data_IF_919782752039
#
_entry.id   IF_919782752039
#
_cell.length_a   1.000
_cell.length_b   1.000
_cell.length_c   1.000
_cell.angle_alpha   90.00
_cell.angle_beta   90.00
_cell.angle_gamma   90.00
#
_symmetry.space_group_name_H-M   'P 1'
#
loop_
_entity.id
_entity.type
_entity.pdbx_description
1 polymer ?
#
# COMPACT_ATOMS: atom_id res chain seq x y z
N UNK A 1 53.53 -9.89 -28.78
CA UNK A 1 54.03 -10.95 -29.63
C UNK A 1 52.45 -11.43 -30.40
N UNK A 2 52.24 -11.92 -31.32
CA UNK A 2 51.51 -12.59 -31.92
C UNK A 2 50.21 -13.13 -31.26
N UNK A 3 48.86 -12.32 -32.24
CA UNK A 3 47.81 -12.21 -33.10
C UNK A 3 47.34 -13.59 -33.76
N UNK A 4 45.90 -13.61 -33.63
CA UNK A 4 45.13 -14.34 -35.06
C UNK A 4 43.68 -14.58 -34.40
N UNK A 5 42.73 -14.06 -34.72
CA UNK A 5 42.50 -14.00 -36.34
C UNK A 5 41.62 -15.54 -36.72
N UNK A 6 40.04 -15.19 -36.91
CA UNK A 6 39.35 -15.71 -37.68
C UNK A 6 38.13 -16.10 -37.09
N UNK A 7 36.49 -16.21 -37.39
CA UNK A 7 36.14 -16.29 -38.56
C UNK A 7 34.47 -15.84 -38.56
N UNK A 8 34.00 -14.76 -39.04
CA UNK A 8 32.45 -14.54 -39.53
C UNK A 8 31.89 -15.91 -39.81
N UNK A 9 30.56 -15.89 -39.26
CA UNK A 9 29.49 -16.91 -40.39
C UNK A 9 27.92 -16.23 -40.36
N UNK A 10 27.73 -15.27 -41.45
CA UNK A 10 26.39 -14.62 -41.34
C UNK A 10 25.20 -16.08 -41.82
N UNK A 11 24.14 -16.46 -41.22
CA UNK A 11 23.05 -17.10 -41.44
C UNK A 11 21.63 -15.93 -41.30
N UNK A 12 21.38 -15.65 -42.22
CA UNK A 12 19.85 -15.42 -42.39
C UNK A 12 18.80 -16.10 -42.77
N UNK A 13 18.08 -16.52 -41.90
CA UNK A 13 17.20 -17.31 -42.41
C UNK A 13 15.34 -17.00 -41.72
N UNK A 14 14.63 -16.42 -42.60
CA UNK A 14 13.28 -16.04 -42.82
C UNK A 14 12.66 -17.29 -42.54
N UNK A 15 11.76 -17.60 -41.23
CA UNK A 15 10.47 -18.52 -42.01
C UNK A 15 9.62 -17.65 -41.15
N UNK A 16 8.48 -17.12 -42.30
CA UNK A 16 7.45 -16.98 -41.71
C UNK A 16 6.45 -18.29 -41.68
N UNK A 17 5.31 -18.29 -40.75
CA UNK A 17 4.79 -19.81 -40.59
C UNK A 17 3.70 -19.19 -39.72
N UNK A 18 2.27 -18.74 -40.34
CA UNK A 18 1.02 -18.99 -39.65
C UNK A 18 0.41 -19.88 -39.00
N UNK A 19 -0.16 -20.02 -38.18
CA UNK A 19 -1.14 -20.74 -37.66
C UNK A 19 -1.75 -20.95 -36.59
N UNK A 20 -3.33 -20.17 -36.46
CA UNK A 20 -4.22 -20.63 -35.70
C UNK A 20 -4.49 -21.99 -34.95
N UNK A 21 -4.87 -22.46 -34.27
CA UNK A 21 -5.21 -23.62 -33.55
C UNK A 21 -5.52 -23.51 -31.90
N UNK A 22 -6.91 -24.02 -31.67
CA UNK A 22 -6.92 -24.27 -30.08
C UNK A 22 -7.70 -25.66 -30.24
N UNK A 23 -6.89 -25.98 -28.42
CA UNK A 23 -7.66 -26.90 -28.08
C UNK A 23 -6.83 -28.23 -27.33
N UNK A 24 -6.55 -28.15 -26.56
CA UNK A 24 -6.09 -29.36 -25.07
C UNK A 24 -5.32 -30.26 -25.03
N UNK A 25 -4.92 -30.49 -23.48
CA UNK A 25 -4.49 -31.47 -22.81
C UNK A 25 -3.26 -32.25 -23.27
N UNK A 26 -2.58 -31.96 -21.91
CA UNK A 26 -1.60 -32.68 -21.20
C UNK A 26 -0.48 -32.99 -21.30
N UNK A 27 0.60 -32.75 -20.18
CA UNK A 27 1.83 -33.80 -19.81
C UNK A 27 3.28 -32.61 -19.49
N UNK A 28 3.90 -33.12 -18.64
CA UNK A 28 4.68 -32.69 -17.98
C UNK A 28 6.31 -32.50 -18.47
N UNK A 29 7.07 -31.55 -18.44
CA UNK A 29 8.31 -31.77 -19.11
C UNK A 29 9.28 -30.19 -19.39
N UNK A 30 10.02 -30.01 -17.53
CA UNK A 30 11.04 -29.09 -17.32
C UNK A 30 12.05 -28.87 -18.42
N UNK A 31 12.38 -27.29 -18.51
CA UNK A 31 13.82 -26.68 -19.17
C UNK A 31 13.39 -25.08 -19.25
N UNK A 32 13.77 -24.39 -18.39
CA UNK A 32 14.46 -23.39 -18.27
C UNK A 32 14.39 -21.93 -19.29
N UNK A 33 14.17 -20.92 -19.25
CA UNK A 33 14.79 -19.34 -19.43
C UNK A 33 14.56 -18.56 -18.19
N UNK A 34 15.28 -17.77 -18.39
CA UNK A 34 15.22 -16.33 -18.04
C UNK A 34 14.75 -15.60 -18.13
N UNK A 35 13.79 -14.61 -17.44
CA UNK A 35 13.27 -13.62 -17.98
C UNK A 35 13.11 -12.29 -17.05
N UNK A 36 13.84 -11.59 -17.11
CA UNK A 36 13.68 -10.24 -15.97
C UNK A 36 12.23 -10.18 -15.99
N UNK A 37 11.64 -9.83 -14.40
CA UNK A 37 10.36 -8.92 -14.56
C UNK A 37 9.87 -7.75 -14.96
N UNK A 38 9.70 -8.24 -16.54
CA UNK A 38 9.05 -6.59 -17.28
C UNK A 38 8.32 -6.51 -16.32
N UNK A 39 9.12 -4.82 -15.74
CA UNK A 39 7.39 -3.94 -14.92
C UNK A 39 6.06 -4.28 -15.68
N UNK A 40 5.25 -5.23 -15.35
CA UNK A 40 3.85 -5.07 -15.63
C UNK A 40 3.38 -3.57 -15.91
N UNK A 41 3.00 -3.50 -17.02
CA UNK A 41 2.13 -1.93 -17.20
C UNK A 41 0.88 -2.17 -16.12
N UNK A 42 0.78 -1.16 -15.69
CA UNK A 42 -0.24 -0.63 -14.90
C UNK A 42 -1.92 -0.95 -14.95
N UNK A 43 -2.62 -1.52 -14.10
CA UNK A 43 -3.82 -2.18 -14.71
C UNK A 43 -4.17 -0.61 -14.81
N UNK A 44 -4.83 -1.08 -16.20
CA UNK A 44 -5.90 0.25 -17.17
C UNK A 44 -6.89 0.58 -16.08
N UNK A 45 -7.16 2.14 -16.03
CA UNK A 45 -7.90 2.32 -14.58
C UNK A 45 -9.18 2.07 -14.94
N UNK A 46 -10.16 2.04 -13.80
CA UNK A 46 -11.66 1.80 -14.15
C UNK A 46 -12.13 3.45 -14.90
N UNK A 47 -12.29 3.08 -15.88
CA UNK A 47 -12.73 4.64 -16.60
C UNK A 47 -14.23 5.02 -15.96
N UNK A 48 -15.02 3.62 -15.54
CA UNK A 48 -16.32 4.43 -15.20
C UNK A 48 -16.47 4.37 -13.74
N UNK A 49 -15.11 4.52 -12.48
CA UNK A 49 -14.94 4.75 -11.42
C UNK A 49 -15.34 6.18 -11.02
N UNK A 50 -15.35 6.30 -9.78
CA UNK A 50 -15.18 7.77 -9.03
C UNK A 50 -13.60 8.30 -9.61
N UNK A 51 -13.51 9.41 -10.08
CA UNK A 51 -12.38 10.44 -10.12
C UNK A 51 -11.67 10.76 -8.98
N UNK A 52 -10.57 10.01 -9.18
CA UNK A 52 -9.74 10.42 -7.87
C UNK A 52 -8.71 11.15 -8.32
N UNK A 53 -8.66 12.39 -7.77
CA UNK A 53 -8.39 13.43 -7.53
C UNK A 53 -7.23 13.34 -6.05
N UNK A 54 -7.77 13.76 -5.05
CA UNK A 54 -7.62 13.91 -3.90
C UNK A 54 -7.32 12.64 -2.80
N UNK A 55 -6.20 12.60 -2.37
CA UNK A 55 -6.16 11.64 -1.42
C UNK A 55 -5.84 12.13 0.11
N UNK A 56 -6.10 11.72 1.04
CA UNK A 56 -6.17 11.88 2.52
C UNK A 56 -5.51 10.65 3.21
N UNK A 57 -4.34 10.56 3.48
CA UNK A 57 -3.45 9.35 4.01
C UNK A 57 -3.08 9.52 5.56
N UNK A 58 -3.68 8.61 5.92
CA UNK A 58 -3.92 8.34 7.45
C UNK A 58 -3.31 7.20 8.01
N UNK A 59 -2.37 7.24 9.24
CA UNK A 59 -2.05 5.90 9.97
C UNK A 59 -0.79 6.22 10.87
N UNK A 60 -0.11 5.43 11.92
CA UNK A 60 0.85 5.57 12.66
C UNK A 60 2.06 5.92 12.00
N UNK A 61 3.03 5.17 12.71
CA UNK A 61 4.36 5.82 11.94
C UNK A 61 4.86 4.95 11.07
N UNK A 62 4.24 3.66 10.62
CA UNK A 62 4.45 2.41 9.75
C UNK A 62 3.73 3.50 8.35
N UNK A 63 2.27 4.24 8.64
CA UNK A 63 2.08 5.15 7.83
C UNK A 63 3.21 6.31 7.09
N UNK A 64 3.37 7.04 8.21
CA UNK A 64 4.21 7.98 8.20
C UNK A 64 5.75 7.54 7.17
N UNK A 65 6.24 6.48 7.23
CA UNK A 65 7.26 5.75 6.74
C UNK A 65 7.10 5.48 5.00
N UNK A 66 5.69 5.53 4.71
CA UNK A 66 5.19 5.20 3.38
C UNK A 66 4.79 6.84 2.91
N UNK A 67 4.54 7.49 3.22
CA UNK A 67 4.11 8.78 3.33
C UNK A 67 4.88 9.42 1.94
N UNK A 68 6.34 9.17 2.37
CA UNK A 68 6.77 10.42 0.90
C UNK A 68 6.61 9.36 -0.70
N UNK A 69 7.18 7.89 -0.31
CA UNK A 69 6.68 6.94 -1.52
C UNK A 69 5.44 7.41 -2.23
N UNK A 70 4.64 7.19 -1.22
CA UNK A 70 3.11 7.01 -1.62
C UNK A 70 3.11 8.78 -2.41
N UNK A 71 3.21 9.66 -1.72
CA UNK A 71 3.53 10.95 -2.24
C UNK A 71 3.44 10.92 -3.51
N UNK A 72 4.98 10.52 -4.15
CA UNK A 72 5.54 10.66 -5.02
C UNK A 72 4.80 10.19 -6.25
N UNK A 73 4.20 8.78 -5.95
CA UNK A 73 3.55 7.83 -6.81
C UNK A 73 2.66 8.66 -7.38
N UNK A 74 1.20 9.12 -6.18
CA UNK A 74 0.08 9.22 -6.66
C UNK A 74 0.27 10.97 -6.84
N UNK A 75 1.42 11.82 -6.85
CA UNK A 75 1.64 13.00 -7.56
C UNK A 75 1.82 12.63 -9.17
N UNK A 76 2.97 11.86 -9.33
CA UNK A 76 3.15 11.62 -10.65
C UNK A 76 2.05 10.97 -11.52
N UNK A 77 0.85 10.55 -10.79
CA UNK A 77 -0.91 10.04 -11.43
C UNK A 77 -1.26 11.33 -11.65
N UNK A 78 -1.10 12.66 -11.04
CA UNK A 78 -1.85 13.27 -11.30
C UNK A 78 -2.90 13.49 -9.96
N UNK A 79 -2.43 12.71 -8.86
CA UNK A 79 -3.39 13.38 -8.09
C UNK A 79 -3.01 13.81 -6.42
N UNK A 80 -3.48 14.77 -5.78
CA UNK A 80 -3.07 15.72 -4.82
C UNK A 80 -3.28 14.70 -3.31
N UNK A 81 -2.06 14.88 -2.94
CA UNK A 81 -1.72 13.89 -1.69
C UNK A 81 -1.57 14.87 -0.19
N UNK A 82 -2.24 14.36 1.01
CA UNK A 82 -2.07 15.42 2.35
C UNK A 82 -2.11 14.06 3.03
N UNK A 83 -1.20 13.85 3.92
CA UNK A 83 -0.93 13.08 5.03
C UNK A 83 -0.86 13.83 5.80
N UNK A 84 -1.58 12.88 7.36
CA UNK A 84 -1.45 12.91 8.21
C UNK A 84 -1.00 12.07 9.47
N UNK A 85 -0.30 11.12 8.56
CA UNK A 85 0.21 9.87 9.58
C UNK A 85 1.34 10.80 10.55
N UNK A 86 1.20 9.72 11.53
CA UNK A 86 1.36 10.06 12.80
C UNK A 86 2.63 9.07 13.87
N UNK A 87 3.91 9.47 13.51
CA UNK A 87 4.69 8.56 14.28
C UNK A 87 4.99 8.16 15.38
N UNK A 88 3.82 8.61 16.46
CA UNK A 88 3.56 8.09 17.74
C UNK A 88 1.85 8.20 18.06
N UNK A 89 1.32 8.18 17.15
CA UNK A 89 -0.64 7.92 17.14
C UNK A 89 -1.07 7.64 15.88
N UNK A 90 -1.69 8.15 15.68
CA UNK A 90 -2.71 7.68 14.39
C UNK A 90 -3.47 6.82 14.06
N UNK A 91 -4.04 5.86 15.11
CA UNK A 91 -4.92 5.23 15.89
C UNK A 91 -6.45 6.15 15.53
N UNK A 92 -7.38 5.36 14.94
CA UNK A 92 -8.92 5.99 15.57
C UNK A 92 -9.30 5.37 16.57
N UNK A 93 -9.01 4.18 17.10
CA UNK A 93 -9.55 3.00 18.14
C UNK A 93 -9.35 3.74 19.33
N UNK A 94 -10.39 3.71 20.32
CA UNK A 94 -10.50 3.77 21.59
C UNK A 94 -10.31 3.07 22.30
N UNK A 95 -9.18 2.42 22.47
CA UNK A 95 -8.95 1.19 23.65
C UNK A 95 -8.35 1.95 25.14
N UNK A 96 -7.63 0.91 25.86
CA UNK A 96 -6.80 1.09 27.07
C UNK A 96 -5.36 2.02 26.75
N UNK A 97 -5.33 2.36 27.60
CA UNK A 97 -3.93 3.28 28.00
C UNK A 97 -3.96 4.76 26.75
N UNK A 98 -2.77 4.70 26.41
CA UNK A 98 -2.57 5.88 25.31
C UNK A 98 -3.46 6.23 24.28
N UNK A 99 -4.19 5.14 23.86
CA UNK A 99 -5.05 4.80 22.54
C UNK A 99 -6.05 6.17 22.08
N UNK A 100 -6.78 5.72 23.69
CA UNK A 100 -8.07 6.70 23.65
C UNK A 100 -7.45 8.89 23.17
N UNK A 101 -6.43 9.26 24.07
CA UNK A 101 -5.64 10.58 23.24
C UNK A 101 -5.28 10.37 22.29
N UNK A 102 -4.90 9.32 21.97
CA UNK A 102 -4.15 9.12 20.09
C UNK A 102 -5.53 9.77 19.58
N UNK A 103 -6.30 8.67 19.44
CA UNK A 103 -7.65 8.95 18.54
C UNK A 103 -8.27 9.78 18.78
N UNK A 104 -8.06 10.90 19.57
CA UNK A 104 -8.67 12.31 19.84
C UNK A 104 -8.16 13.16 18.85
N UNK A 105 -6.88 13.06 19.02
CA UNK A 105 -5.88 13.83 18.20
C UNK A 105 -5.89 13.64 16.74
N UNK A 106 -6.04 12.16 16.51
CA UNK A 106 -6.34 11.65 14.94
C UNK A 106 -7.45 12.10 14.31
N UNK A 107 -8.60 12.72 15.10
CA UNK A 107 -9.87 12.59 14.76
C UNK A 107 -9.85 14.41 14.48
N UNK A 108 -9.12 15.04 15.51
CA UNK A 108 -9.24 16.33 15.50
C UNK A 108 -8.13 16.84 14.13
N UNK A 109 -7.30 16.17 13.98
CA UNK A 109 -6.31 16.55 12.80
C UNK A 109 -7.14 15.78 11.37
N UNK A 110 -7.70 15.22 11.25
CA UNK A 110 -8.66 14.49 10.44
C UNK A 110 -9.65 15.52 9.90
N UNK A 111 -10.54 15.95 11.35
CA UNK A 111 -11.36 17.34 10.84
C UNK A 111 -11.01 18.23 10.03
N UNK A 112 -10.11 18.80 11.10
CA UNK A 112 -8.92 20.05 10.07
C UNK A 112 -8.63 20.14 8.64
N UNK A 113 -7.63 18.68 8.46
CA UNK A 113 -7.57 17.99 7.00
C UNK A 113 -8.64 17.79 6.47
N UNK A 114 -9.94 17.46 6.15
CA UNK A 114 -11.19 17.33 5.56
C UNK A 114 -12.19 18.81 5.44
N UNK A 115 -11.77 20.10 6.30
CA UNK A 115 -11.95 20.90 6.46
C UNK A 115 -11.46 21.77 4.93
N UNK A 116 -10.45 21.31 5.03
CA UNK A 116 -9.09 22.12 4.41
C UNK A 116 -9.10 21.67 2.59
N UNK A 117 -8.61 20.45 3.20
CA UNK A 117 -8.37 19.66 1.55
C UNK A 117 -9.53 18.66 0.49
N UNK A 118 -10.41 18.91 1.33
CA UNK A 118 -11.57 17.96 0.58
C UNK A 118 -10.85 16.78 -0.26
N UNK A 119 -10.92 15.98 0.46
CA UNK A 119 -10.79 14.90 -0.15
C UNK A 119 -11.76 13.85 -1.00
N UNK A 120 -11.22 13.61 -1.65
CA UNK A 120 -11.70 12.09 -2.53
C UNK A 120 -12.18 11.08 -2.26
N UNK A 121 -10.88 10.68 -1.63
CA UNK A 121 -10.47 9.58 -0.89
C UNK A 121 -10.16 9.81 0.71
N UNK A 122 -10.72 8.87 2.12
CA UNK A 122 -9.37 8.75 2.88
C UNK A 122 -9.56 8.02 3.58
N UNK A 123 -7.81 7.53 3.23
CA UNK A 123 -7.40 6.38 3.29
C UNK A 123 -6.57 6.03 4.71
N UNK A 124 -6.69 4.99 5.34
CA UNK A 124 -6.55 4.53 6.67
C UNK A 124 -5.65 3.66 6.41
N UNK A 125 -4.78 3.65 6.72
CA UNK A 125 -3.64 2.40 6.92
C UNK A 125 -4.10 2.05 8.86
N UNK A 126 -4.59 1.03 9.23
CA UNK A 126 -4.88 -0.10 10.68
C UNK A 126 -3.39 0.05 11.11
N UNK A 127 -3.72 0.92 12.32
CA UNK A 127 -2.40 1.19 12.83
C UNK A 127 -1.95 -0.07 14.00
N UNK A 128 -0.31 -0.14 14.27
CA UNK A 128 -0.42 -0.93 15.39
C UNK A 128 -0.72 -0.34 16.63
N UNK A 129 -1.39 0.32 16.82
CA UNK A 129 -1.62 1.15 18.32
C UNK A 129 -3.04 0.89 18.00
N UNK A 130 -4.24 0.22 17.59
CA UNK A 130 -6.06 0.06 16.89
C UNK A 130 -6.00 -1.58 18.35
N UNK A 131 -5.38 -0.85 19.43
CA UNK A 131 -5.84 -2.13 20.84
C UNK A 131 -7.24 -1.67 21.08
N UNK A 132 -7.93 -2.34 21.32
CA UNK A 132 -8.99 -2.45 21.42
C UNK A 132 -9.99 -3.67 21.73
N UNK A 133 -10.91 -3.98 22.10
CA UNK A 133 -11.75 -5.13 21.83
C UNK A 133 -12.63 -5.14 20.20
N UNK A 134 -12.61 -6.09 19.81
CA UNK A 134 -13.18 -6.47 18.58
C UNK A 134 -14.46 -5.77 17.93
N UNK A 135 -14.97 -5.03 19.12
CA UNK A 135 -16.96 -4.17 19.10
C UNK A 135 -15.79 -2.77 19.53
N UNK A 136 -14.89 -1.90 19.64
CA UNK A 136 -14.22 -1.15 20.04
C UNK A 136 -13.63 -0.76 18.29
N UNK A 137 -13.16 -1.90 17.97
CA UNK A 137 -12.12 -1.71 16.57
C UNK A 137 -13.59 -1.41 15.78
N UNK A 138 -14.70 -2.44 15.40
CA UNK A 138 -15.36 -2.31 14.76
C UNK A 138 -15.79 -0.47 14.46
N UNK A 139 -16.58 -0.36 15.87
CA UNK A 139 -17.29 0.91 16.09
C UNK A 139 -16.47 2.34 15.82
N UNK A 140 -15.11 2.33 15.52
CA UNK A 140 -14.47 3.04 15.93
C UNK A 140 -14.01 2.77 13.90
N UNK A 141 -13.93 2.19 13.40
CA UNK A 141 -13.90 2.00 11.81
C UNK A 141 -15.13 2.55 11.02
N UNK A 142 -16.38 2.56 12.02
CA UNK A 142 -17.82 3.39 11.18
C UNK A 142 -17.84 4.04 11.33
N UNK A 143 -17.47 4.55 12.72
CA UNK A 143 -16.95 5.93 12.60
C UNK A 143 -16.39 6.97 12.23
N UNK A 144 -15.20 5.95 11.46
CA UNK A 144 -14.28 7.22 10.49
C UNK A 144 -15.26 6.54 8.91
N UNK A 145 -15.74 5.88 8.96
CA UNK A 145 -16.79 5.38 7.74
C UNK A 145 -17.69 6.82 7.37
N UNK A 146 -18.50 7.01 8.55
CA UNK A 146 -19.55 8.18 8.52
C UNK A 146 -18.56 9.31 8.36
N UNK A 147 -17.37 9.78 9.19
CA UNK A 147 -16.80 10.74 8.78
C UNK A 147 -16.22 11.13 7.30
N UNK A 148 -16.08 10.42 6.72
CA UNK A 148 -15.45 10.19 5.22
C UNK A 148 -16.87 10.18 4.56
N UNK A 149 -18.16 9.52 4.67
CA UNK A 149 -19.52 9.91 4.14
C UNK A 149 -19.89 11.35 4.26
N UNK A 150 -19.68 11.90 5.45
CA UNK A 150 -20.15 13.41 5.71
C UNK A 150 -19.64 14.12 5.13
N UNK A 151 -17.95 13.92 4.65
CA UNK A 151 -17.51 14.65 3.97
C UNK A 151 -17.26 14.34 2.37
N UNK A 152 -18.29 13.75 2.14
CA UNK A 152 -18.27 13.36 0.93
C UNK A 152 -17.34 12.69 -0.15
N UNK A 153 -16.62 12.17 0.80
CA UNK A 153 -14.87 11.58 0.22
C UNK A 153 -16.10 9.65 0.19
N UNK A 154 -15.04 8.98 -0.29
CA UNK A 154 -14.70 7.43 0.39
C UNK A 154 -14.25 7.35 1.37
N UNK A 155 -13.71 5.45 1.93
CA UNK A 155 -13.26 4.76 2.68
C UNK A 155 -12.48 3.92 2.36
N UNK A 156 -11.35 4.16 2.21
CA UNK A 156 -10.26 3.01 1.86
C UNK A 156 -9.10 2.56 3.35
N UNK A 157 -9.52 1.47 3.74
CA UNK A 157 -9.08 1.07 5.13
C UNK A 157 -8.09 0.03 4.38
N UNK A 158 -6.84 0.28 4.99
CA UNK A 158 -6.05 -0.84 4.43
C UNK A 158 -5.18 -1.30 5.75
N UNK A 159 -4.57 -2.90 5.68
CA UNK A 159 -4.80 -3.61 6.81
C UNK A 159 -2.93 -3.37 6.93
N UNK A 160 -2.60 -3.22 8.13
CA UNK A 160 -1.24 -2.90 8.71
C UNK A 160 -0.36 -4.32 7.41
N UNK A 161 0.72 -3.68 7.73
CA UNK A 161 1.95 -4.61 6.50
C UNK A 161 2.16 -5.55 8.19
N UNK A 162 2.83 -7.20 8.24
CA UNK A 162 3.37 -7.88 9.12
C UNK A 162 4.34 -7.05 9.89
N UNK A 163 4.50 -6.56 10.70
CA UNK A 163 5.52 -6.18 11.66
C UNK A 163 5.98 -7.14 12.61
N UNK A 164 7.03 -7.36 13.58
CA UNK A 164 7.55 -7.25 14.59
C UNK A 164 7.06 -7.08 15.85
N UNK A 165 6.36 -8.45 16.73
CA UNK A 165 5.66 -8.51 17.72
C UNK A 165 6.62 -8.32 18.86
N UNK A 166 7.34 -7.30 19.49
CA UNK A 166 8.23 -7.29 19.87
C UNK A 166 7.69 -6.71 21.44
N UNK A 167 8.35 -6.60 22.72
CA UNK A 167 7.88 -6.78 24.12
C UNK A 167 6.92 -5.34 24.62
N UNK A 168 7.22 -4.23 23.35
CA UNK A 168 6.01 -3.11 23.53
C UNK A 168 4.55 -3.46 23.52
N UNK A 169 4.14 -4.79 22.03
CA UNK A 169 3.42 -5.08 21.35
C UNK A 169 3.16 -6.31 21.97
N UNK A 170 3.57 -7.20 22.65
CA UNK A 170 3.03 -8.31 23.03
C UNK A 170 1.59 -8.32 23.93
N UNK A 171 1.70 -7.49 24.91
CA UNK A 171 0.47 -7.14 25.87
C UNK A 171 -1.04 -6.77 24.87
N UNK A 172 -0.48 -6.70 23.73
CA UNK A 172 -1.79 -5.98 22.89
C UNK A 172 -1.87 -6.59 21.68
N UNK A 173 -1.33 -7.98 21.15
CA UNK A 173 -0.92 -8.98 20.07
C UNK A 173 -2.13 -9.66 19.88
N UNK A 174 -3.66 -9.59 20.69
CA UNK A 174 -4.56 -10.14 20.22
C UNK A 174 -5.39 -9.19 19.78
N UNK A 175 -5.40 -8.02 20.14
CA UNK A 175 -5.95 -6.84 19.70
C UNK A 175 -5.47 -6.56 18.12
N UNK A 176 -4.05 -6.42 17.86
CA UNK A 176 -3.46 -6.24 16.62
C UNK A 176 -4.41 -7.35 15.91
N UNK A 177 -4.17 -8.71 16.36
CA UNK A 177 -4.83 -9.36 15.67
C UNK A 177 -6.27 -9.42 14.89
N UNK A 178 -6.80 -8.70 15.61
CA UNK A 178 -8.65 -8.66 15.42
C UNK A 178 -8.28 -7.90 14.77
N UNK A 179 -7.86 -6.44 14.70
CA UNK A 179 -8.06 -5.07 13.64
C UNK A 179 -8.68 -5.20 12.44
N UNK A 180 -7.87 -6.22 11.33
CA UNK A 180 -8.06 -6.29 10.10
C UNK A 180 -9.28 -7.00 9.57
N UNK A 181 -9.74 -7.75 10.68
CA UNK A 181 -10.69 -8.59 10.53
C UNK A 181 -12.15 -7.61 11.30
N UNK A 182 -11.70 -7.07 11.59
CA UNK A 182 -12.66 -5.42 12.39
C UNK A 182 -13.03 -4.98 11.41
N UNK A 183 -12.05 -4.37 10.59
CA UNK A 183 -11.47 -3.35 9.55
C UNK A 183 -12.59 -3.70 8.29
N UNK A 184 -12.25 -4.98 7.98
CA UNK A 184 -12.82 -5.57 7.24
C UNK A 184 -14.89 -6.00 6.78
N UNK A 185 -15.06 -6.46 8.75
CA UNK A 185 -16.45 -5.91 8.53
C UNK A 185 -17.12 -4.47 8.89
N UNK A 186 -16.66 -3.85 8.77
CA UNK A 186 -16.84 -2.45 9.16
C UNK A 186 -16.99 -2.14 7.50
N UNK A 187 -15.98 -2.37 6.62
CA UNK A 187 -16.06 -1.78 5.21
C UNK A 187 -17.58 -3.16 4.70
N UNK A 188 -17.71 -4.15 5.11
CA UNK A 188 -19.01 -4.62 4.55
C UNK A 188 -20.18 -4.15 4.94
N UNK A 189 -20.12 -3.46 6.03
CA UNK A 189 -21.80 -2.87 6.24
C UNK A 189 -21.85 -1.16 5.27
N UNK A 190 -21.06 -0.82 4.68
CA UNK A 190 -20.80 0.85 4.65
C UNK A 190 -21.60 0.93 3.02
N UNK A 191 -22.32 -0.42 2.28
CA UNK A 191 -23.09 -0.11 1.16
C UNK A 191 -22.39 -0.04 0.06
N UNK A 192 -20.93 -0.37 0.30
CA UNK A 192 -20.09 -0.08 -0.95
C UNK A 192 -19.14 1.11 -0.84
N UNK A 193 -19.65 1.97 0.24
CA UNK A 193 -18.72 3.21 0.49
C UNK A 193 -17.31 3.21 1.63
N UNK A 194 -17.20 2.29 1.86
CA UNK A 194 -16.20 2.18 2.64
C UNK A 194 -15.68 0.74 1.61
N UNK A 195 -14.12 0.96 1.23
CA UNK A 195 -13.47 -0.65 0.94
C UNK A 195 -12.41 -0.76 1.66
N UNK A 196 -12.42 -2.41 2.13
CA UNK A 196 -10.92 -2.63 2.49
C UNK A 196 -9.81 -3.38 1.65
N UNK A 197 -8.63 -3.17 2.14
CA UNK A 197 -7.41 -3.77 1.32
C UNK A 197 -6.58 -4.20 2.07
N UNK A 198 -6.18 -5.78 1.56
CA UNK A 198 -5.71 -6.10 2.34
C UNK A 198 -3.98 -6.46 1.87
N UNK A 199 -3.13 -5.74 2.39
CA UNK A 199 -2.02 -4.90 2.03
C UNK A 199 -0.94 -6.94 2.43
N UNK A 200 -1.73 -7.99 2.98
CA UNK A 200 -0.95 -9.14 2.84
C UNK A 200 -0.47 -9.92 1.50
N UNK A 201 -2.02 -9.40 0.89
CA UNK A 201 -1.64 -9.84 -0.34
C UNK A 201 -0.39 -9.24 -1.27
N UNK A 202 0.25 -8.36 -0.68
CA UNK A 202 1.68 -7.40 -0.91
C UNK A 202 2.50 -8.08 -0.20
N UNK A 203 2.71 -8.48 0.90
CA UNK A 203 3.99 -8.58 1.81
C UNK A 203 3.92 -9.95 2.98
N UNK A 204 2.75 -10.50 2.51
CA UNK A 204 2.52 -11.55 3.17
C UNK A 204 2.45 -11.16 5.07
N UNK A 205 2.18 -12.18 5.59
CA UNK A 205 1.80 -12.55 6.86
C UNK A 205 2.65 -12.76 7.77
N UNK A 206 3.98 -13.45 7.49
CA UNK A 206 4.85 -13.52 8.24
C UNK A 206 6.16 -11.78 7.77
N UNK A 207 6.27 -11.51 9.21
CA UNK A 207 7.14 -10.09 9.65
C UNK A 207 8.81 -10.27 9.23
N UNK A 208 9.32 -11.65 9.44
CA UNK A 208 10.75 -12.09 9.25
C UNK A 208 10.90 -12.58 7.51
N UNK A 209 9.72 -12.53 6.65
CA UNK A 209 10.18 -12.81 5.56
C UNK A 209 10.49 -11.99 4.36
N UNK A 210 11.72 -11.76 3.81
CA UNK A 210 12.51 -10.78 2.94
C UNK A 210 10.83 -9.91 2.25
N UNK A 211 9.85 -10.84 1.95
CA UNK A 211 9.14 -10.44 0.99
C UNK A 211 8.25 -9.08 1.93
N UNK A 212 8.38 -9.35 3.57
CA UNK A 212 8.01 -8.16 3.72
C UNK A 212 8.67 -6.79 4.31
N UNK A 213 9.36 -6.99 3.48
CA UNK A 213 10.17 -5.54 3.30
C UNK A 213 10.64 -4.68 4.52
N UNK A 214 11.00 -4.89 5.28
CA UNK A 214 10.92 -4.27 7.29
C UNK A 214 11.90 -4.29 6.96
N UNK A 215 12.31 -3.04 7.76
CA UNK A 215 13.67 -1.92 8.25
C UNK A 215 14.16 -2.97 9.24
N UNK A 216 15.58 -3.08 9.67
CA UNK A 216 16.28 -3.74 10.77
C UNK A 216 15.33 -3.71 11.85
N UNK A 217 14.35 -2.71 12.56
CA UNK A 217 13.50 -2.83 13.53
C UNK A 217 12.80 -3.98 13.59
N UNK A 218 12.81 -4.68 11.95
CA UNK A 218 11.10 -5.36 12.11
C UNK A 218 10.00 -5.00 12.14
N UNK A 219 9.45 -3.50 11.55
CA UNK A 219 8.35 -2.66 11.35
C UNK A 219 8.12 -1.76 10.72
N UNK A 220 8.86 -0.86 10.73
CA UNK A 220 9.03 -0.04 9.39
C UNK A 220 9.68 -0.36 7.90
N UNK A 221 8.61 0.25 7.53
CA UNK A 221 9.56 -0.50 5.46
C UNK A 221 10.79 0.57 5.18
N UNK A 222 11.86 0.02 4.87
CA UNK A 222 12.64 1.25 4.01
C UNK A 222 12.36 1.70 2.24
N UNK A 223 12.64 2.55 1.94
CA UNK A 223 12.57 2.89 0.77
C UNK A 223 11.42 2.00 -0.37
N UNK A 224 12.73 0.78 -0.81
CA UNK A 224 11.92 -0.12 -1.38
C UNK A 224 10.87 -1.05 -0.94
N UNK A 225 10.46 -1.03 0.22
CA UNK A 225 9.12 -1.55 1.23
C UNK A 225 8.19 -0.88 0.63
N UNK A 226 8.70 0.64 1.21
CA UNK A 226 7.41 2.02 0.61
C UNK A 226 6.99 1.90 -0.79
N UNK A 227 8.19 2.15 -1.87
CA UNK A 227 7.77 2.25 -3.18
C UNK A 227 6.76 1.15 -3.36
N UNK A 228 7.24 -0.19 -3.30
CA UNK A 228 5.95 -1.26 -3.32
C UNK A 228 4.68 -1.23 -3.03
N UNK A 229 4.34 -0.53 -1.52
CA UNK A 229 3.41 -0.30 -1.16
C UNK A 229 2.64 0.97 -2.01
N UNK A 230 3.50 1.83 -3.16
CA UNK A 230 3.15 3.34 -3.24
C UNK A 230 2.86 2.47 -4.64
N UNK A 231 3.25 1.41 -5.08
CA UNK A 231 2.85 0.77 -6.89
C UNK A 231 1.67 -0.15 -6.35
N UNK A 232 1.62 -1.07 -5.43
CA UNK A 232 0.82 -1.71 -5.14
C UNK A 232 -0.72 -0.80 -4.64
N UNK A 233 -0.79 0.37 -3.85
CA UNK A 233 -2.05 0.51 -3.60
C UNK A 233 -2.42 1.61 -4.60
N UNK A 234 -1.84 2.32 -5.72
CA UNK A 234 -2.15 2.50 -6.82
C UNK A 234 -2.83 1.55 -7.51
N UNK A 235 -2.66 0.77 -7.61
CA UNK A 235 -2.61 -0.37 -8.38
C UNK A 235 -4.27 -1.10 -7.83
N UNK A 236 -4.84 -1.10 -6.64
CA UNK A 236 -6.11 -1.20 -5.96
C UNK A 236 -6.59 -0.07 -6.17
N UNK A 237 -6.22 0.94 -6.35
CA UNK A 237 -7.29 2.21 -6.07
C UNK A 237 -7.06 2.59 -7.71
N UNK A 238 -6.74 2.12 -8.72
CA UNK A 238 -7.26 1.76 -10.48
C UNK A 238 -8.10 1.15 -10.45
N UNK A 239 -8.01 -0.02 -10.14
CA UNK A 239 -9.41 -1.12 -9.94
C UNK A 239 -10.66 -0.13 -10.01
N UNK A 240 -10.65 0.21 -8.48
CA UNK A 240 -11.94 1.28 -8.24
C UNK A 240 -12.20 2.38 -8.68
N UNK A 241 -11.27 3.34 -9.05
CA UNK A 241 -11.29 4.64 -9.72
C UNK A 241 -11.06 4.74 -11.02
N UNK A 242 -11.60 5.75 -11.52
CA UNK A 242 -11.04 6.40 -12.79
C UNK A 242 -9.53 7.13 -12.13
N UNK A 243 -8.81 6.30 -12.31
CA UNK A 243 -7.04 6.84 -12.11
C UNK A 243 -6.19 5.59 -12.70
N UNK A 244 -4.94 6.41 -13.44
CA UNK A 244 -4.16 5.24 -13.97
C UNK A 244 -2.63 6.12 -13.07
N UNK A 245 -2.44 4.74 -12.52
CA UNK A 245 -1.16 4.84 -11.88
C UNK A 245 -0.07 5.39 -12.81
N UNK A 246 1.19 6.29 -12.17
CA UNK A 246 2.12 6.72 -13.33
C UNK A 246 3.43 5.47 -13.02
N UNK A 247 3.65 5.28 -14.17
CA UNK A 247 5.01 4.11 -14.68
C UNK A 247 6.31 4.83 -13.42
N UNK A 248 6.71 3.28 -12.53
CA UNK A 248 7.58 3.68 -11.60
C UNK A 248 8.82 3.98 -11.55
N UNK A 249 9.05 4.24 -13.06
CA UNK A 249 10.20 5.03 -13.68
C UNK A 249 10.02 6.69 -13.68
N UNK A 250 8.76 7.32 -13.42
CA UNK A 250 8.81 8.24 -13.32
C UNK A 250 8.88 8.87 -11.46
N UNK A 251 9.09 8.38 -10.52
CA UNK A 251 8.73 8.79 -9.74
C UNK A 251 9.47 7.78 -8.78
N UNK A 252 9.82 6.73 -8.79
CA UNK A 252 10.75 5.97 -7.49
C UNK A 252 11.82 6.24 -7.48
N UNK A 253 12.97 6.94 -8.48
CA UNK A 253 14.34 7.54 -7.97
C UNK A 253 14.04 9.32 -7.67
N UNK A 254 12.84 9.73 -7.07
CA UNK A 254 12.45 11.10 -6.98
C UNK A 254 13.25 11.56 -5.66
N UNK A 255 13.37 12.73 -4.63
CA UNK A 255 13.84 13.21 -3.68
C UNK A 255 13.17 12.35 -2.96
N UNK A 256 12.02 11.75 -2.55
CA UNK A 256 11.24 11.26 -1.48
C UNK A 256 12.21 10.49 -1.21
N UNK A 257 13.40 9.19 -1.71
CA UNK A 257 14.10 8.76 -1.50
C UNK A 257 15.12 8.88 -0.15
N UNK A 258 15.23 10.28 -0.33
CA UNK A 258 15.86 11.18 0.87
C UNK A 258 15.52 11.76 2.12
N UNK A 259 14.09 11.59 2.45
CA UNK A 259 13.08 11.72 3.02
C UNK A 259 13.59 11.32 4.86
N UNK A 260 13.54 12.21 5.42
CA UNK A 260 14.07 11.60 6.93
C UNK A 260 13.75 10.88 7.72
N UNK A 261 12.46 10.39 7.27
CA UNK A 261 12.30 9.33 7.96
C UNK A 261 13.06 7.96 7.88
N UNK A 262 13.31 8.14 6.47
CA UNK A 262 14.48 7.01 5.80
C UNK A 262 15.75 6.70 7.16
N UNK A 263 16.10 7.91 6.99
CA UNK A 263 17.43 8.23 7.75
C UNK A 263 17.21 8.03 9.27
N UNK A 264 16.54 8.14 9.70
CA UNK A 264 15.91 7.59 10.98
C UNK A 264 16.08 6.31 11.20
N UNK A 265 15.36 5.43 10.53
CA UNK A 265 15.31 3.96 10.10
C UNK A 265 16.38 3.40 9.99
N UNK A 266 17.65 4.07 9.53
CA UNK A 266 19.18 3.48 9.54
C UNK A 266 18.76 2.74 7.79
N UNK A 267 18.02 2.83 6.96
CA UNK A 267 17.73 2.70 5.74
C UNK A 267 18.90 3.26 4.67
N UNK A 268 19.89 1.96 4.29
CA UNK A 268 21.25 2.08 3.61
C UNK A 268 21.02 1.62 2.08
#
# INVERSE_FOLDING_TARGET
MTAAGALLVVGASLLALTGCGSSTAGGDGDAGRTGGASAAAPPAGNKDGKQLSKLLWMGDSIADAEAPALGAAMKAGGVEVKSIASAGGGTVVKGDGPTGKFADDTFKDLSKAVGSFHPDIIAYQVTTYDWGSPAQQSSSYERLAKVAKDAGAELVIVSAPPFKIDEFYKDHEAAIKSAPKAAEAAAGKSAGRTRFLDASALWGTDSAAAKAQRSQDGIHSCQQGSAAFANWFGAQLATHYSFTPAPADQWAKGSWTGSKVYGQLKCG
#
